data_IF_183142276185
#
_entry.id   IF_183142276185
#
_cell.length_a   1.000
_cell.length_b   1.000
_cell.length_c   1.000
_cell.angle_alpha   90.00
_cell.angle_beta   90.00
_cell.angle_gamma   90.00
#
_symmetry.space_group_name_H-M   'P 1'
#
loop_
_entity.id
_entity.type
_entity.pdbx_description
1 polymer ?
#
# COMPACT_ATOMS: atom_id res chain seq x y z
N UNK A 1 -12.89 3.79 -21.27
CA UNK A 1 -11.48 3.69 -20.90
C UNK A 1 -10.94 4.67 -20.76
N UNK A 2 -10.44 4.97 -22.11
CA UNK A 2 -9.74 5.80 -22.42
C UNK A 2 -9.17 7.00 -21.94
N UNK A 3 -10.25 7.48 -21.72
CA UNK A 3 -10.50 9.09 -20.60
C UNK A 3 -9.69 8.99 -19.42
N UNK A 4 -10.16 7.72 -18.92
CA UNK A 4 -10.14 7.17 -17.09
C UNK A 4 -8.42 6.76 -16.92
N UNK A 5 -8.07 6.28 -17.82
CA UNK A 5 -6.42 6.00 -18.44
C UNK A 5 -5.86 7.24 -17.81
N UNK A 6 -6.50 7.95 -18.80
CA UNK A 6 -5.80 9.82 -19.03
C UNK A 6 -5.90 10.55 -17.57
N UNK A 7 -7.04 10.38 -16.93
CA UNK A 7 -6.61 10.49 -15.08
C UNK A 7 -6.17 10.14 -14.42
N UNK A 8 -6.06 8.43 -14.44
CA UNK A 8 -5.04 7.89 -13.57
C UNK A 8 -3.77 7.87 -13.79
N UNK A 9 -2.69 8.23 -15.31
CA UNK A 9 -2.05 8.57 -15.30
C UNK A 9 -1.37 9.31 -16.13
N UNK A 10 -2.06 10.78 -15.59
CA UNK A 10 -2.07 12.09 -16.45
C UNK A 10 -0.86 12.52 -16.67
N UNK A 11 0.16 12.49 -16.07
CA UNK A 11 1.70 12.76 -16.21
C UNK A 11 2.80 12.11 -17.15
N UNK A 12 1.86 10.84 -17.72
CA UNK A 12 2.67 9.92 -18.68
C UNK A 12 2.14 10.15 -20.00
N UNK A 13 2.67 9.95 -21.40
CA UNK A 13 2.36 10.44 -22.83
C UNK A 13 1.47 9.25 -23.08
N UNK A 14 0.93 10.10 -23.46
CA UNK A 14 -0.45 9.60 -24.35
C UNK A 14 0.06 7.83 -24.93
N UNK A 15 1.11 7.76 -25.92
CA UNK A 15 1.58 6.58 -26.08
C UNK A 15 1.54 5.81 -25.19
N UNK A 16 2.07 5.84 -24.15
CA UNK A 16 2.36 4.62 -23.60
C UNK A 16 0.68 4.59 -22.61
N UNK A 17 0.69 5.51 -22.24
CA UNK A 17 -1.25 5.01 -21.24
C UNK A 17 -2.11 4.71 -22.46
N UNK A 18 -2.15 4.43 -23.49
CA UNK A 18 -3.04 3.48 -24.45
C UNK A 18 -2.37 2.23 -24.08
N UNK A 19 -1.04 2.13 -23.81
CA UNK A 19 -0.52 0.21 -24.03
C UNK A 19 -1.31 0.12 -22.57
N UNK A 20 -0.91 0.85 -21.40
CA UNK A 20 -1.54 0.29 -20.05
C UNK A 20 -2.55 -0.85 -20.23
N UNK A 21 -2.51 -1.68 -19.02
CA UNK A 21 -3.59 -3.04 -19.43
C UNK A 21 -4.46 -2.70 -17.92
N UNK A 22 -5.87 -2.81 -17.77
CA UNK A 22 -6.86 -2.45 -16.73
C UNK A 22 -7.84 -3.34 -17.17
N UNK A 23 -8.74 -3.69 -16.12
CA UNK A 23 -9.90 -4.84 -15.87
C UNK A 23 -10.93 -3.56 -15.31
N UNK A 24 -12.09 -3.56 -15.15
CA UNK A 24 -13.23 -3.20 -14.61
C UNK A 24 -12.82 -3.00 -12.62
N UNK A 25 -12.49 -4.05 -12.24
CA UNK A 25 -12.08 -3.99 -10.91
C UNK A 25 -11.19 -3.02 -10.77
N UNK A 26 -9.93 -3.26 -11.26
CA UNK A 26 -8.57 -2.16 -11.21
C UNK A 26 -9.11 -0.58 -11.31
N UNK A 27 -10.38 -0.54 -12.00
CA UNK A 27 -10.68 0.91 -12.68
C UNK A 27 -10.97 1.68 -11.21
N UNK A 28 -11.83 0.94 -10.12
CA UNK A 28 -12.13 1.29 -8.64
C UNK A 28 -10.99 1.54 -7.71
N UNK A 29 -10.10 0.20 -7.64
CA UNK A 29 -9.15 0.12 -7.04
C UNK A 29 -7.65 0.80 -7.07
N UNK A 30 -7.07 1.52 -8.50
CA UNK A 30 -6.23 2.29 -8.45
C UNK A 30 -6.02 3.69 -7.98
N UNK A 31 -5.02 4.07 -7.52
CA UNK A 31 -4.78 5.39 -7.25
C UNK A 31 -4.40 5.74 -8.25
N UNK A 32 -4.91 7.43 -8.54
CA UNK A 32 -4.54 7.75 -9.61
C UNK A 32 -2.61 8.53 -9.50
N UNK A 33 -1.95 8.83 -10.03
CA UNK A 33 -0.62 9.44 -10.35
C UNK A 33 -0.35 10.26 -9.21
N UNK A 34 -1.29 11.33 -8.83
CA UNK A 34 -0.71 12.45 -8.39
C UNK A 34 -1.36 11.83 -7.41
N UNK A 35 -2.59 11.30 -6.81
CA UNK A 35 -2.28 10.77 -5.09
C UNK A 35 -1.73 9.80 -4.99
N UNK A 36 -0.52 9.06 -5.74
CA UNK A 36 0.23 8.31 -5.31
C UNK A 36 1.20 8.97 -4.58
N UNK A 37 2.32 9.74 -5.88
CA UNK A 37 3.24 10.89 -5.81
C UNK A 37 3.12 11.00 -4.46
N UNK A 38 1.76 11.87 -4.07
CA UNK A 38 1.50 12.51 -2.76
C UNK A 38 2.09 11.04 -1.45
N UNK A 39 1.31 10.33 -1.71
CA UNK A 39 1.56 9.25 -0.60
C UNK A 39 3.02 9.01 -0.38
N UNK A 40 3.72 8.59 -1.95
CA UNK A 40 5.18 8.30 -1.58
C UNK A 40 6.23 9.38 -1.03
N UNK A 41 6.11 11.02 -1.35
CA UNK A 41 6.51 11.77 -0.55
C UNK A 41 5.85 12.25 0.85
N UNK A 42 4.77 11.66 1.34
CA UNK A 42 4.32 11.75 2.70
C UNK A 42 5.35 10.33 3.49
N UNK A 43 5.48 9.17 2.54
CA UNK A 43 6.38 8.12 3.15
C UNK A 43 7.98 9.02 3.47
N UNK A 44 8.37 9.12 2.72
CA UNK A 44 9.82 10.04 2.79
C UNK A 44 9.82 11.23 3.65
N UNK A 45 9.11 12.16 3.85
CA UNK A 45 8.54 13.44 4.92
C UNK A 45 8.57 12.87 6.20
N UNK A 46 8.18 11.27 6.28
CA UNK A 46 8.14 10.90 7.85
C UNK A 46 8.96 9.88 8.28
N UNK A 47 9.80 8.97 6.94
CA UNK A 47 10.84 8.45 7.24
C UNK A 47 11.56 8.48 5.78
N UNK A 48 12.70 9.68 5.87
CA UNK A 48 13.16 10.00 5.27
C UNK A 48 14.68 9.19 4.55
N UNK A 49 14.92 8.24 5.15
CA UNK A 49 15.83 7.45 4.89
C UNK A 49 15.61 5.71 4.42
N UNK A 50 14.11 5.78 3.82
CA UNK A 50 13.73 4.78 3.61
C UNK A 50 13.90 4.33 1.77
N UNK A 51 14.61 3.51 2.23
CA UNK A 51 14.97 2.60 0.87
C UNK A 51 14.19 1.48 -0.02
N UNK A 52 13.73 0.76 0.93
CA UNK A 52 12.75 -0.42 0.05
C UNK A 52 11.47 -0.84 0.66
N UNK A 53 10.70 -0.69 -0.14
CA UNK A 53 8.78 -0.06 -0.25
C UNK A 53 8.67 -1.90 -0.46
N UNK A 54 7.39 -2.24 -0.33
CA UNK A 54 6.80 -3.67 -0.66
C UNK A 54 5.20 -3.01 -0.59
N UNK A 55 4.98 -3.20 -2.06
CA UNK A 55 3.18 -2.62 -2.40
C UNK A 55 2.71 -3.89 -2.12
N UNK A 56 2.01 -4.13 -1.06
CA UNK A 56 1.67 -5.39 -0.91
C UNK A 56 -0.40 -6.05 -1.64
N UNK A 57 -0.37 -4.55 -1.88
CA UNK A 57 -1.63 -5.02 -3.06
C UNK A 57 -1.30 -4.43 -4.33
N UNK A 58 -0.59 -4.59 -4.88
CA UNK A 58 -0.02 -3.59 -6.51
C UNK A 58 -0.74 -3.55 -7.31
N UNK A 59 -1.79 -4.20 -7.24
CA UNK A 59 -3.23 -4.09 -8.31
C UNK A 59 -2.16 -4.29 -10.24
N UNK A 60 -2.55 -3.59 -10.65
CA UNK A 60 -1.75 -3.64 -11.96
C UNK A 60 -0.73 -1.86 -12.27
N UNK A 61 -0.27 -1.91 -10.73
CA UNK A 61 0.67 -0.80 -10.37
C UNK A 61 0.78 0.24 -10.25
N UNK A 62 -0.52 0.79 -10.13
CA UNK A 62 -0.66 2.78 -10.05
C UNK A 62 0.64 3.23 -8.38
N UNK A 63 0.75 2.52 -7.68
CA UNK A 63 1.20 2.79 -6.27
C UNK A 63 2.66 2.37 -6.79
N UNK A 64 2.64 1.55 -6.63
CA UNK A 64 4.35 0.55 -7.51
C UNK A 64 5.17 1.69 -8.44
N UNK A 65 4.55 2.07 -9.68
CA UNK A 65 4.71 2.87 -10.34
C UNK A 65 5.28 4.15 -9.85
N UNK A 66 4.80 4.78 -8.87
CA UNK A 66 5.10 5.65 -8.33
C UNK A 66 6.20 5.77 -7.12
N UNK A 67 6.22 4.46 -6.03
CA UNK A 67 6.93 4.36 -5.87
C UNK A 67 8.98 4.08 -6.23
N UNK A 68 8.47 3.57 -7.50
CA UNK A 68 9.96 3.41 -8.56
C UNK A 68 10.17 4.43 -8.20
N UNK A 69 9.84 5.72 -8.54
CA UNK A 69 10.59 6.73 -8.75
C UNK A 69 11.09 7.44 -7.53
N UNK A 70 10.54 6.90 -6.53
CA UNK A 70 10.96 7.94 -5.43
C UNK A 70 11.68 6.51 -4.03
N UNK A 71 11.51 5.46 -3.94
CA UNK A 71 12.28 4.67 -3.24
C UNK A 71 13.73 4.05 -4.26
N UNK A 72 14.50 3.39 -3.87
CA UNK A 72 15.75 2.71 -4.25
C UNK A 72 15.21 1.23 -4.61
N UNK A 73 14.45 0.64 -4.12
CA UNK A 73 13.59 -0.58 -4.68
C UNK A 73 12.16 -1.01 -4.10
N UNK A 74 11.55 -1.74 -5.46
CA UNK A 74 9.83 -1.77 -4.76
C UNK A 74 9.99 -3.11 -4.86
N UNK A 75 9.09 -4.06 -3.85
CA UNK A 75 8.56 -5.28 -4.23
C UNK A 75 7.38 -5.08 -4.68
N UNK A 76 6.58 -5.58 -5.53
CA UNK A 76 5.11 -5.47 -5.96
C UNK A 76 4.47 -6.48 -5.68
N UNK A 77 3.87 -6.95 -4.95
CA UNK A 77 3.07 -8.47 -4.78
C UNK A 77 1.69 -8.02 -5.16
N UNK A 78 1.02 -9.08 -6.12
CA UNK A 78 -0.18 -9.02 -6.67
C UNK A 78 -0.59 -10.63 -6.43
N UNK A 79 -1.71 -10.86 -5.89
CA UNK A 79 -2.40 -12.48 -5.83
C UNK A 79 -3.57 -12.71 -6.86
N UNK A 80 -3.74 -11.59 -7.09
CA UNK A 80 -4.58 -12.41 -8.81
C UNK A 80 -3.99 -12.65 -10.13
N UNK A 81 -3.97 -13.63 -10.71
CA UNK A 81 -3.10 -14.14 -11.86
C UNK A 81 -3.14 -12.84 -13.10
N UNK A 82 -4.85 -12.20 -12.89
CA UNK A 82 -4.83 -11.70 -14.43
C UNK A 82 -4.42 -10.38 -14.34
N UNK A 83 -4.27 -9.65 -12.87
CA UNK A 83 -3.93 -8.44 -12.86
C UNK A 83 -2.38 -8.48 -12.44
N UNK A 84 -1.64 -9.59 -11.92
CA UNK A 84 -0.26 -9.84 -12.16
C UNK A 84 0.08 -9.55 -13.26
N UNK A 85 -0.09 -10.32 -14.50
CA UNK A 85 0.22 -9.79 -15.63
C UNK A 85 0.07 -8.49 -16.19
N UNK A 86 -1.00 -8.14 -15.84
CA UNK A 86 -1.76 -7.08 -16.17
C UNK A 86 -0.33 -5.71 -15.49
N UNK A 87 0.44 -5.82 -14.00
CA UNK A 87 1.07 -5.41 -13.47
C UNK A 87 2.80 -5.56 -14.11
N UNK A 88 2.94 -6.50 -14.94
CA UNK A 88 4.20 -6.86 -15.18
C UNK A 88 4.15 -6.44 -16.69
N UNK A 89 2.73 -6.46 -16.89
CA UNK A 89 3.11 -5.53 -18.09
C UNK A 89 2.88 -4.05 -18.76
N UNK A 90 2.31 -3.32 -17.48
CA UNK A 90 2.59 -2.13 -17.07
C UNK A 90 3.78 -1.22 -16.67
N UNK A 91 4.19 -2.30 -16.18
CA UNK A 91 5.47 -1.72 -15.17
C UNK A 91 6.52 -1.34 -16.64
N UNK A 92 6.45 -2.71 -17.37
CA UNK A 92 7.72 -2.51 -18.92
C UNK A 92 7.16 -1.31 -19.51
N UNK A 93 5.86 -1.34 -19.62
CA UNK A 93 5.23 0.08 -20.59
C UNK A 93 6.57 1.60 -20.11
N UNK A 94 6.05 1.34 -18.31
CA UNK A 94 6.01 2.43 -17.84
C UNK A 94 7.58 2.35 -17.57
N UNK A 95 8.57 1.41 -18.42
CA UNK A 95 10.01 1.29 -18.35
C UNK A 95 10.48 1.73 -16.91
N UNK A 96 10.37 1.27 -15.77
CA UNK A 96 10.54 1.13 -13.98
C UNK A 96 12.48 -0.13 -14.19
N UNK A 97 12.61 0.12 -13.69
CA UNK A 97 14.38 -0.64 -13.33
C UNK A 97 14.42 -1.40 -12.09
N UNK A 98 13.64 -0.89 -11.24
CA UNK A 98 14.27 -1.06 -9.79
C UNK A 98 12.64 -1.64 -9.04
N UNK A 99 11.68 -2.48 -9.82
CA UNK A 99 10.57 -3.21 -9.18
C UNK A 99 10.75 -4.49 -9.62
N UNK A 100 10.57 -5.13 -8.40
CA UNK A 100 10.39 -6.54 -8.89
C UNK A 100 9.22 -7.22 -8.27
N UNK A 101 8.59 -8.23 -9.01
CA UNK A 101 6.92 -8.50 -9.25
C UNK A 101 6.94 -10.05 -8.64
N UNK A 102 6.15 -10.18 -7.65
CA UNK A 102 5.47 -11.32 -7.11
C UNK A 102 4.08 -11.97 -7.41
N UNK A 103 3.78 -12.99 -7.53
CA UNK A 103 2.69 -13.76 -7.90
C UNK A 103 2.14 -14.45 -6.20
N UNK A 104 1.51 -13.92 -5.72
CA UNK A 104 1.68 -14.23 -4.39
C UNK A 104 0.99 -13.85 -3.35
N UNK A 105 0.45 -14.70 -2.71
CA UNK A 105 -0.53 -13.43 -1.16
C UNK A 105 0.77 -13.14 -0.28
N UNK A 106 0.48 -11.82 0.49
CA UNK A 106 0.89 -11.13 0.99
C UNK A 106 1.09 -11.68 2.44
N UNK A 107 0.81 -12.34 3.44
CA UNK A 107 1.05 -12.99 4.18
C UNK A 107 2.33 -14.04 4.14
N UNK A 108 2.25 -14.29 2.72
CA UNK A 108 3.59 -15.45 2.67
C UNK A 108 4.80 -15.13 1.69
N UNK A 109 4.35 -13.84 0.76
CA UNK A 109 5.67 -13.11 0.44
C UNK A 109 6.10 -12.19 1.29
N UNK A 110 5.82 -11.23 2.32
CA UNK A 110 6.55 -10.58 3.09
C UNK A 110 7.24 -11.47 4.22
N UNK A 111 7.02 -12.64 4.63
CA UNK A 111 8.38 -13.20 5.24
C UNK A 111 9.72 -13.64 4.12
N UNK A 112 9.44 -13.85 3.06
CA UNK A 112 10.55 -14.09 1.90
C UNK A 112 11.26 -12.64 1.70
N UNK A 113 10.86 -11.68 1.74
CA UNK A 113 11.16 -10.69 1.15
C UNK A 113 11.74 -9.70 2.30
N UNK A 114 12.85 -8.90 2.03
CA UNK A 114 13.54 -7.79 3.00
C UNK A 114 12.66 -6.75 2.51
N UNK A 115 12.49 -6.15 3.17
CA UNK A 115 12.12 -4.57 3.14
C UNK A 115 12.07 -3.36 4.44
N UNK A 116 11.91 -2.28 4.23
CA UNK A 116 11.93 -1.15 5.64
C UNK A 116 10.46 -1.09 5.69
N UNK A 117 9.54 -0.88 4.46
CA UNK A 117 7.82 -0.18 5.29
C UNK A 117 7.08 -1.85 3.87
N UNK A 118 5.60 -1.78 4.60
CA UNK A 118 5.07 -2.33 3.99
C UNK A 118 3.93 -1.52 3.71
N UNK A 119 3.71 -1.33 2.39
CA UNK A 119 2.47 -0.58 1.86
C UNK A 119 0.94 -1.82 1.78
N UNK A 120 -0.37 -1.20 2.16
CA UNK A 120 -1.04 -1.97 2.30
C UNK A 120 -2.21 -0.77 1.42
N UNK A 121 -2.89 -1.57 0.35
CA UNK A 121 -4.17 -0.94 -0.27
C UNK A 121 -5.31 -1.73 -0.19
N UNK A 122 -5.98 -2.11 0.89
CA UNK A 122 -6.68 -3.37 1.00
C UNK A 122 -7.88 -3.26 -0.05
N UNK A 123 -8.79 -4.40 -0.52
CA UNK A 123 -10.01 -3.96 -0.81
C UNK A 123 -10.89 -3.16 -0.29
N UNK A 124 -11.31 -1.99 -0.30
CA UNK A 124 -12.78 -1.53 0.60
C UNK A 124 -13.75 -2.09 0.43
N UNK A 125 -14.71 -3.32 -0.27
CA UNK A 125 -15.45 -3.79 -0.21
C UNK A 125 -16.70 -3.06 -1.53
N UNK A 126 -15.96 -2.53 -2.52
CA UNK A 126 -16.62 -1.70 -3.54
C UNK A 126 -17.52 -0.55 -3.05
N UNK A 127 -18.11 0.54 -4.00
CA UNK A 127 -18.86 1.21 -3.99
C UNK A 127 -19.47 1.33 -3.08
N UNK A 128 -20.26 -0.04 -2.67
CA UNK A 128 -20.88 0.28 -1.01
C UNK A 128 -20.35 0.23 0.25
N UNK A 129 -19.05 0.37 0.06
CA UNK A 129 -18.21 1.17 1.34
C UNK A 129 -18.41 2.52 2.13
N UNK A 130 -19.57 2.96 0.60
CA UNK A 130 -19.73 4.45 1.25
C UNK A 130 -21.24 4.65 1.62
N UNK A 131 -22.10 3.85 1.58
CA UNK A 131 -23.18 3.82 2.59
C UNK A 131 -22.73 3.32 3.89
N UNK A 132 -21.69 2.73 4.63
CA UNK A 132 -21.43 2.69 6.03
C UNK A 132 -20.72 3.41 6.62
N UNK A 133 -21.35 3.90 7.76
CA UNK A 133 -21.05 4.69 8.63
C UNK A 133 -19.46 4.09 9.27
N UNK A 134 -19.49 3.14 9.25
CA UNK A 134 -17.86 2.99 9.97
C UNK A 134 -17.64 1.40 8.70
N UNK A 135 -16.19 0.74 8.32
CA UNK A 135 -15.81 0.02 8.29
C UNK A 135 -14.61 -0.69 8.48
N UNK A 136 -14.74 -2.25 8.24
CA UNK A 136 -13.69 -2.83 8.81
C UNK A 136 -12.79 -3.23 7.59
N UNK A 137 -11.56 -3.43 7.22
CA UNK A 137 -11.00 -3.97 6.43
C UNK A 137 -10.40 -5.55 6.53
N UNK A 138 -10.21 -5.89 5.22
CA UNK A 138 -9.78 -7.19 5.10
C UNK A 138 -8.43 -7.88 3.66
N UNK A 139 -7.97 -8.73 4.09
CA UNK A 139 -7.34 -9.05 2.75
C UNK A 139 -7.95 -10.82 3.09
N UNK A 140 -8.57 -11.07 1.58
CA UNK A 140 -9.16 -12.13 1.90
C UNK A 140 -10.09 -12.06 2.97
N UNK A 141 -10.05 -13.13 3.83
CA UNK A 141 -10.80 -13.37 4.62
C UNK A 141 -10.37 -13.09 6.18
N UNK A 142 -8.98 -12.36 6.08
CA UNK A 142 -8.38 -12.10 7.38
C UNK A 142 -8.57 -10.75 7.53
N UNK A 143 -8.91 -10.28 8.67
CA UNK A 143 -9.08 -9.11 9.31
C UNK A 143 -7.75 -8.23 9.43
N UNK A 144 -8.01 -6.86 8.69
CA UNK A 144 -6.57 -5.61 8.21
C UNK A 144 -5.35 -6.05 9.27
N UNK A 145 -6.31 -5.76 10.97
CA UNK A 145 -5.28 -6.14 12.25
C UNK A 145 -4.51 -7.33 12.24
N UNK A 146 -5.41 -8.65 11.90
CA UNK A 146 -4.71 -9.53 12.15
C UNK A 146 -3.44 -9.90 11.27
N UNK A 147 -3.84 -9.43 9.78
CA UNK A 147 -2.59 -9.14 8.70
C UNK A 147 -1.77 -8.66 8.89
N UNK A 148 -2.05 -7.98 9.76
CA UNK A 148 -0.41 -6.39 10.37
C UNK A 148 -0.05 -7.65 11.63
N UNK A 149 -0.28 -8.18 12.56
CA UNK A 149 -0.21 -8.87 13.07
C UNK A 149 0.96 -10.13 12.68
N UNK A 150 0.15 -10.86 11.80
CA UNK A 150 1.00 -11.83 10.75
C UNK A 150 2.40 -11.59 10.24
N UNK A 151 2.26 -10.27 10.03
CA UNK A 151 3.69 -9.88 9.10
C UNK A 151 4.58 -9.00 9.79
N UNK A 152 4.07 -8.49 11.04
CA UNK A 152 4.65 -7.31 11.81
C UNK A 152 6.38 -7.76 12.39
N UNK A 153 7.16 -8.81 12.05
CA UNK A 153 8.33 -9.38 12.21
C UNK A 153 9.10 -9.18 11.02
N UNK A 154 8.47 -8.66 10.21
CA UNK A 154 8.89 -8.69 8.05
C UNK A 154 9.16 -7.19 7.93
N UNK A 155 9.12 -6.00 8.66
CA UNK A 155 9.58 -4.53 8.36
C UNK A 155 9.49 -4.03 9.60
N UNK A 156 9.70 -2.60 9.71
CA UNK A 156 9.96 -1.82 10.83
C UNK A 156 8.91 -0.81 10.73
N UNK A 157 7.80 -0.68 9.48
CA UNK A 157 6.70 -0.10 9.07
C UNK A 157 5.76 -0.49 8.71
N UNK A 158 4.42 0.01 8.67
CA UNK A 158 3.37 -0.31 7.96
C UNK A 158 2.76 0.47 7.40
N UNK A 159 2.11 1.05 6.16
CA UNK A 159 1.48 2.01 5.94
C UNK A 159 0.40 1.82 5.48
N UNK A 160 -0.98 2.46 5.26
CA UNK A 160 -2.42 1.75 5.11
C UNK A 160 -2.72 2.88 4.24
N UNK A 161 -3.57 2.79 3.26
CA UNK A 161 -4.55 3.24 2.35
C UNK A 161 -5.69 3.34 3.01
N UNK A 162 -6.70 3.90 3.57
CA UNK A 162 -7.81 3.40 3.80
C UNK A 162 -8.81 4.72 3.74
N UNK A 163 -10.09 4.01 3.60
CA UNK A 163 -11.20 4.94 3.32
C UNK A 163 -11.39 5.72 4.59
N UNK A 164 -11.98 6.83 3.99
CA UNK A 164 -12.51 8.23 5.51
C UNK A 164 -13.39 7.62 6.30
N UNK A 165 -14.05 6.61 6.36
CA UNK A 165 -14.73 5.93 7.47
C UNK A 165 -14.46 4.67 7.72
N UNK A 166 -13.00 4.05 7.73
CA UNK A 166 -12.21 3.38 7.96
C UNK A 166 -12.28 2.96 9.96
N UNK A 167 -12.56 2.00 10.19
CA UNK A 167 -12.43 2.21 11.87
C UNK A 167 -11.51 2.12 12.19
N UNK A 168 -11.05 2.73 12.48
CA UNK A 168 -9.62 3.48 12.87
C UNK A 168 -9.72 3.59 14.74
N UNK A 169 -10.18 3.78 15.13
CA UNK A 169 -10.48 3.13 16.37
C UNK A 169 -10.55 2.02 16.64
N UNK A 170 -10.86 1.11 16.53
CA UNK A 170 -11.30 -0.03 16.45
C UNK A 170 -9.59 -0.79 16.21
N UNK A 171 -8.99 -0.36 15.22
CA UNK A 171 -8.12 -1.16 14.66
C UNK A 171 -7.00 -0.43 15.26
N UNK A 172 -6.50 0.27 15.88
CA UNK A 172 -5.67 0.97 16.69
C UNK A 172 -6.16 0.21 18.26
N UNK A 173 -6.47 0.63 18.51
CA UNK A 173 -7.13 -0.51 19.91
C UNK A 173 -6.72 -2.17 19.95
N UNK A 174 -7.18 -2.83 18.39
CA UNK A 174 -6.32 -4.22 18.12
C UNK A 174 -5.05 -4.38 18.27
N UNK A 175 -4.42 -3.33 17.68
CA UNK A 175 -2.79 -3.51 16.82
C UNK A 175 -1.74 -2.50 17.97
N UNK A 176 -2.23 -1.92 19.00
CA UNK A 176 -1.62 -1.21 19.67
C UNK A 176 -0.13 -1.80 20.97
N UNK A 177 -0.83 -2.89 20.87
CA UNK A 177 0.54 -3.76 21.85
C UNK A 177 1.63 -4.26 20.76
N UNK A 178 1.76 -4.02 19.24
CA UNK A 178 2.55 -4.11 18.47
C UNK A 178 3.32 -3.07 17.37
N UNK A 179 2.45 -2.40 17.15
CA UNK A 179 2.72 -1.24 16.35
C UNK A 179 2.25 0.17 17.09
N UNK A 180 2.31 1.36 16.64
CA UNK A 180 2.29 2.94 16.62
C UNK A 180 1.49 3.35 15.84
N UNK A 181 0.77 4.28 16.01
CA UNK A 181 0.57 5.34 14.86
C UNK A 181 1.41 6.46 15.15
N UNK A 182 2.32 7.01 13.66
CA UNK A 182 3.69 7.76 14.03
C UNK A 182 2.96 9.10 13.14
N UNK A 183 1.87 8.62 12.33
CA UNK A 183 1.75 10.02 11.01
C UNK A 183 0.51 9.41 10.64
N UNK A 184 -0.96 10.37 10.47
CA UNK A 184 -1.94 10.03 9.68
C UNK A 184 -1.83 11.52 8.55
N UNK A 185 -2.39 11.31 7.55
CA UNK A 185 -2.42 12.36 6.33
C UNK A 185 -4.57 12.09 6.25
N UNK A 186 -4.92 13.20 6.30
CA UNK A 186 -6.68 12.98 5.58
C UNK A 186 -6.49 14.16 4.19
N UNK A 187 -5.82 14.69 4.14
CA UNK A 187 -5.94 15.21 2.76
C UNK A 187 -6.04 15.12 1.46
N UNK A 188 -6.08 13.48 1.66
CA UNK A 188 -6.29 13.01 0.32
C UNK A 188 -7.73 12.94 -0.03
N UNK A 189 -7.75 12.85 -1.44
CA UNK A 189 -9.40 12.61 -1.59
C UNK A 189 -10.11 11.11 -1.42
N UNK A 190 -11.02 11.56 -0.67
CA UNK A 190 -11.49 10.17 0.17
C UNK A 190 -11.09 8.89 0.77
N UNK A 191 -9.73 9.15 0.83
CA UNK A 191 -8.87 8.31 1.86
C UNK A 191 -8.28 8.80 2.70
N UNK A 192 -7.87 8.37 3.83
CA UNK A 192 -6.07 8.35 4.60
C UNK A 192 -5.06 7.79 4.67
N UNK A 193 -3.90 8.57 4.22
CA UNK A 193 -3.05 7.62 4.57
C UNK A 193 -1.93 7.55 6.22
N UNK A 194 -2.35 6.24 6.24
CA UNK A 194 -1.57 5.98 8.12
C UNK A 194 -0.38 5.68 8.23
N UNK A 195 0.82 5.60 8.75
CA UNK A 195 1.84 4.83 8.77
C UNK A 195 1.66 5.00 10.58
N UNK A 196 2.71 3.40 10.32
CA UNK A 196 2.87 2.83 11.76
C UNK A 196 4.22 2.43 12.02
N UNK A 197 4.85 2.35 13.53
CA UNK A 197 5.86 1.94 13.22
C UNK A 197 6.32 0.89 13.62
N UNK A 198 6.37 -0.56 13.69
CA UNK A 198 6.41 -1.80 14.32
C UNK A 198 6.98 -1.70 15.80
N UNK A 199 6.61 -2.07 16.89
CA UNK A 199 7.02 -2.23 18.17
C UNK A 199 8.48 -3.30 18.18
N UNK A 200 9.57 -3.16 18.50
CA UNK A 200 10.18 -4.30 18.73
C UNK A 200 10.25 -4.91 19.58
N UNK A 201 9.80 -5.99 19.76
CA UNK A 201 9.97 -6.64 21.79
C UNK A 201 10.95 -7.63 22.14
N UNK A 202 12.41 -6.67 21.10
CA UNK A 202 13.97 -7.09 21.51
C UNK A 202 14.40 -5.76 21.53
N UNK A 203 14.00 -4.39 21.28
CA UNK A 203 14.83 -3.11 21.31
C UNK A 203 15.05 -3.18 22.83
N UNK A 204 16.48 -3.35 23.35
CA UNK A 204 16.50 -3.19 24.76
C UNK A 204 16.86 -1.23 25.44
N UNK A 205 16.11 -0.77 24.54
CA UNK A 205 15.32 0.89 25.25
C UNK A 205 13.87 -0.03 25.47
N UNK A 206 13.06 -0.47 25.28
CA UNK A 206 11.97 -0.73 26.08
C UNK A 206 11.93 -0.75 27.69
N UNK A 207 13.00 -1.05 28.24
CA UNK A 207 13.06 -1.86 29.67
C UNK A 207 13.81 -0.31 30.67
N UNK A 208 13.36 0.99 30.27
CA UNK A 208 13.34 2.21 30.85
C UNK A 208 12.23 2.98 31.12
N UNK A 209 11.24 2.82 32.35
CA UNK A 209 10.70 4.00 32.60
C UNK A 209 9.52 3.18 33.58
N UNK A 210 9.95 2.69 34.95
CA UNK A 210 8.91 2.66 35.74
C UNK A 210 10.18 2.83 37.03
N UNK A 211 10.43 3.79 37.37
CA UNK A 211 10.85 3.90 39.10
C UNK A 211 10.18 5.05 39.39
#
# INVERSE_FOLDING_TARGET
MEDKKDFLFRFISIEKRRQLKLDDEAFYSVTDQYTADRISKDILRVIPDLQIITDATACIGGNTYSFSKYFHKVNAIEVDFLRYQYLQHNIKVLETSNVDIYLSDLLIACHRLYQDLIFIDPPWGGPEYKSKEVVDLFISEVELSEVCEHIKDTSKYIALKVPTNFNEKQFVEKTHSFMKLIYKNTELRKMHLLIFQLLDEHSPYNSVSLS
#
